data_IF_756198056695
#
_entry.id   IF_756198056695
#
_cell.length_a   1.000
_cell.length_b   1.000
_cell.length_c   1.000
_cell.angle_alpha   90.00
_cell.angle_beta   90.00
_cell.angle_gamma   90.00
#
_symmetry.space_group_name_H-M   'P 1'
#
loop_
_entity.id
_entity.type
_entity.pdbx_description
1 polymer ?
#
# COMPACT_ATOMS: atom_id res chain seq x y z
N UNK A 1 -26.71 0.80 -19.29
CA UNK A 1 -28.32 1.10 -19.09
C UNK A 1 -29.10 2.53 -19.37
N UNK A 2 -27.92 3.73 -19.03
CA UNK A 2 -28.49 5.09 -19.47
C UNK A 2 -28.37 5.27 -20.87
N UNK A 3 -27.00 4.84 -21.42
CA UNK A 3 -27.33 5.11 -22.94
C UNK A 3 -27.97 4.43 -23.73
N UNK A 4 -28.21 3.14 -23.49
CA UNK A 4 -29.29 2.88 -24.49
C UNK A 4 -30.75 2.56 -23.80
N UNK A 5 -30.79 2.57 -22.64
CA UNK A 5 -32.75 2.61 -22.15
C UNK A 5 -33.35 3.99 -21.75
N UNK A 6 -32.45 4.45 -21.36
CA UNK A 6 -32.74 5.83 -20.45
C UNK A 6 -33.04 5.69 -19.25
N UNK A 7 -33.28 5.06 -18.71
CA UNK A 7 -33.92 4.80 -17.09
C UNK A 7 -32.68 3.83 -16.46
N UNK A 8 -33.60 4.13 -15.00
CA UNK A 8 -33.10 2.76 -14.10
C UNK A 8 -33.85 1.48 -13.64
N UNK A 9 -33.31 0.68 -12.93
CA UNK A 9 -34.23 -0.51 -12.38
C UNK A 9 -34.22 0.25 -10.82
N UNK A 10 -35.69 -0.72 -10.78
CA UNK A 10 -36.55 -0.72 -9.79
C UNK A 10 -35.55 -0.74 -8.33
N UNK A 11 -34.63 -1.77 -8.55
CA UNK A 11 -33.28 -2.46 -7.20
C UNK A 11 -32.55 -1.26 -7.10
N UNK A 12 -32.49 -0.48 -8.00
CA UNK A 12 -30.64 1.08 -8.06
C UNK A 12 -31.86 2.20 -7.61
N UNK A 13 -33.11 2.24 -7.29
CA UNK A 13 -33.58 3.82 -7.04
C UNK A 13 -33.89 3.47 -5.35
N UNK A 14 -33.51 4.13 -4.60
CA UNK A 14 -32.76 6.12 -4.97
C UNK A 14 -30.97 6.07 -4.47
N UNK A 15 -30.48 4.65 -5.19
CA UNK A 15 -29.35 4.72 -4.63
C UNK A 15 -28.12 5.91 -5.37
N UNK A 16 -28.65 5.93 -6.96
CA UNK A 16 -28.35 7.09 -7.69
C UNK A 16 -28.90 8.29 -7.80
N UNK A 17 -27.83 9.47 -6.70
CA UNK A 17 -27.95 10.83 -6.73
C UNK A 17 -28.63 11.31 -8.83
N UNK A 18 -29.68 11.94 -9.05
CA UNK A 18 -29.99 12.23 -9.65
C UNK A 18 -31.87 12.09 -10.63
N UNK A 19 -31.97 13.13 -11.02
CA UNK A 19 -33.58 13.10 -11.70
C UNK A 19 -33.37 11.90 -12.65
N UNK A 20 -33.15 11.16 -12.59
CA UNK A 20 -33.61 9.81 -13.29
C UNK A 20 -35.08 9.05 -12.75
N UNK A 21 -35.60 8.93 -13.78
CA UNK A 21 -37.13 8.07 -13.88
C UNK A 21 -36.74 6.30 -14.01
N UNK A 22 -37.93 6.30 -13.14
CA UNK A 22 -37.88 4.24 -13.16
C UNK A 22 -38.13 4.06 -13.74
N UNK A 23 -37.71 2.41 -14.49
CA UNK A 23 -38.10 2.27 -16.00
C UNK A 23 -39.43 1.55 -15.67
N UNK A 24 -40.43 2.08 -16.81
CA UNK A 24 -41.73 1.47 -17.60
C UNK A 24 -41.54 0.17 -17.92
N UNK A 25 -42.26 -1.09 -18.09
CA UNK A 25 -42.15 -2.11 -18.47
C UNK A 25 -41.54 -2.42 -19.87
N UNK A 26 -42.01 -1.75 -20.89
CA UNK A 26 -41.16 -1.17 -21.92
C UNK A 26 -39.69 -1.50 -21.52
N UNK A 27 -39.22 0.08 -20.54
CA UNK A 27 -37.78 0.16 -20.27
C UNK A 27 -36.97 -1.22 -19.61
N UNK A 28 -37.86 -2.36 -19.29
CA UNK A 28 -37.24 -3.22 -18.25
C UNK A 28 -36.98 -4.30 -19.54
N UNK A 29 -38.23 -4.19 -20.41
CA UNK A 29 -37.66 -5.16 -21.82
C UNK A 29 -36.51 -4.89 -22.45
N UNK A 30 -36.34 -3.49 -22.49
CA UNK A 30 -34.83 -2.98 -23.04
C UNK A 30 -33.42 -3.48 -21.91
N UNK A 31 -34.13 -3.00 -21.12
CA UNK A 31 -32.96 -3.45 -20.00
C UNK A 31 -32.51 -5.19 -19.84
N UNK A 32 -33.62 -6.14 -20.26
CA UNK A 32 -33.48 -7.45 -20.25
C UNK A 32 -32.53 -7.75 -21.78
N UNK A 33 -32.79 -7.01 -22.77
CA UNK A 33 -32.00 -7.83 -23.93
C UNK A 33 -30.62 -6.93 -24.06
N UNK A 34 -30.40 -6.06 -23.29
CA UNK A 34 -28.54 -5.47 -23.05
C UNK A 34 -28.09 -6.42 -21.63
N UNK A 35 -28.87 -7.51 -21.14
CA UNK A 35 -28.79 -8.10 -19.81
C UNK A 35 -27.36 -8.70 -19.80
N UNK A 36 -26.61 -8.63 -20.51
CA UNK A 36 -25.29 -9.47 -20.39
C UNK A 36 -24.10 -8.40 -20.72
N UNK A 37 -24.49 -7.48 -20.78
CA UNK A 37 -23.42 -6.47 -21.10
C UNK A 37 -23.53 -5.65 -19.48
N UNK A 38 -24.61 -5.49 -18.81
CA UNK A 38 -24.99 -4.91 -17.55
C UNK A 38 -24.65 -5.85 -16.11
N UNK A 39 -24.51 -7.16 -15.96
CA UNK A 39 -23.97 -8.11 -15.15
C UNK A 39 -22.84 -8.16 -15.30
N UNK A 40 -22.29 -8.53 -16.17
CA UNK A 40 -20.44 -8.69 -16.35
C UNK A 40 -20.17 -7.29 -16.16
N UNK A 41 -18.78 -7.45 -15.01
CA UNK A 41 -17.83 -6.52 -15.14
C UNK A 41 -16.71 -7.01 -15.38
N UNK A 42 -16.42 -5.78 -16.30
CA UNK A 42 -15.19 -6.31 -17.34
C UNK A 42 -13.77 -5.35 -16.80
N UNK A 43 -12.95 -5.75 -16.27
CA UNK A 43 -11.60 -4.48 -15.98
C UNK A 43 -11.23 -4.22 -16.84
N UNK A 44 -10.61 -3.25 -16.81
CA UNK A 44 -10.19 -2.01 -17.92
C UNK A 44 -9.11 -3.10 -18.36
N UNK A 45 -8.70 -3.98 -17.95
CA UNK A 45 -7.16 -4.68 -18.25
C UNK A 45 -7.69 -6.39 -18.90
N UNK A 46 -8.76 -6.45 -19.64
CA UNK A 46 -9.25 -7.78 -20.03
C UNK A 46 -8.28 -7.49 -21.23
N UNK A 47 -7.81 -8.86 -21.79
CA UNK A 47 -7.19 -9.31 -22.68
C UNK A 47 -8.48 -8.99 -24.18
N UNK A 48 -9.31 -9.47 -24.00
CA UNK A 48 -10.48 -9.60 -24.78
C UNK A 48 -11.51 -8.24 -24.89
N UNK A 49 -11.13 -7.58 -26.21
CA UNK A 49 -12.16 -6.75 -26.12
C UNK A 49 -13.53 -6.77 -26.68
N UNK A 50 -13.77 -7.67 -27.41
CA UNK A 50 -14.91 -8.39 -27.88
C UNK A 50 -16.09 -9.25 -26.75
N UNK A 51 -15.71 -9.01 -25.73
CA UNK A 51 -15.88 -9.72 -24.28
C UNK A 51 -17.17 -8.69 -24.08
N UNK A 52 -18.71 -9.31 -23.68
CA UNK A 52 -19.73 -8.26 -23.25
C UNK A 52 -19.78 -7.55 -21.68
N UNK A 53 -20.16 -6.48 -21.79
CA UNK A 53 -19.47 -6.31 -19.84
C UNK A 53 -19.04 -4.52 -19.98
N UNK A 54 -19.57 -4.26 -18.42
CA UNK A 54 -19.67 -2.94 -18.08
C UNK A 54 -17.68 -2.53 -17.81
N UNK A 55 -17.25 -1.27 -18.10
CA UNK A 55 -15.70 -1.09 -17.74
C UNK A 55 -16.19 -0.51 -16.24
N UNK A 56 -15.48 -0.86 -15.64
CA UNK A 56 -15.34 -0.65 -14.28
C UNK A 56 -14.05 -0.68 -13.46
N UNK A 57 -13.93 0.94 -13.12
CA UNK A 57 -12.53 0.76 -12.19
C UNK A 57 -13.10 0.85 -10.61
N UNK A 58 -13.35 -0.19 -10.30
CA UNK A 58 -13.76 -0.68 -8.90
C UNK A 58 -12.73 -0.85 -8.11
N UNK A 59 -12.03 0.40 -6.98
CA UNK A 59 -11.02 -0.43 -6.14
C UNK A 59 -11.67 -0.86 -5.37
N UNK A 60 -10.62 -2.30 -4.72
CA UNK A 60 -11.40 -3.15 -3.70
C UNK A 60 -11.32 -2.30 -2.24
N UNK A 61 -12.42 -2.46 -1.42
CA UNK A 61 -12.55 -1.69 -0.22
C UNK A 61 -11.14 -2.14 0.61
N UNK A 62 -10.73 -1.13 1.63
CA UNK A 62 -9.99 -1.48 2.17
C UNK A 62 -10.67 -2.88 3.80
N UNK A 63 -11.59 -2.32 3.66
CA UNK A 63 -11.81 -3.42 4.95
C UNK A 63 -13.23 -4.14 4.46
N UNK A 64 -12.93 -5.39 3.74
CA UNK A 64 -14.33 -5.75 3.56
C UNK A 64 -14.59 -7.17 4.44
N UNK A 65 -16.32 -7.48 5.13
CA UNK A 65 -16.40 -8.57 5.71
C UNK A 65 -16.74 -9.43 5.21
N UNK A 66 -15.99 -10.31 5.37
CA UNK A 66 -16.12 -12.09 4.23
C UNK A 66 -17.19 -12.88 5.18
N UNK A 67 -17.83 -13.66 4.74
CA UNK A 67 -19.19 -14.01 5.15
C UNK A 67 -19.76 -15.45 5.16
N UNK A 68 -19.58 -16.68 6.08
CA UNK A 68 -19.41 -17.96 5.67
C UNK A 68 -20.77 -18.59 5.72
N UNK A 69 -21.45 -19.38 4.94
CA UNK A 69 -22.70 -19.95 5.50
C UNK A 69 -22.29 -21.52 5.84
N UNK A 70 -22.23 -22.00 7.20
CA UNK A 70 -21.42 -23.48 7.90
C UNK A 70 -22.40 -24.17 7.48
N UNK A 71 -23.81 -23.71 8.26
CA UNK A 71 -25.05 -24.44 8.04
C UNK A 71 -26.37 -24.57 8.07
N UNK A 72 -27.34 -24.92 7.16
CA UNK A 72 -28.64 -24.44 6.85
C UNK A 72 -29.47 -25.61 6.99
N UNK A 73 -29.99 -25.61 8.08
CA UNK A 73 -31.45 -26.13 8.63
C UNK A 73 -32.20 -25.51 8.04
N UNK A 74 -33.29 -26.86 7.29
CA UNK A 74 -34.71 -26.28 6.62
C UNK A 74 -35.67 -27.52 7.55
N UNK A 75 -36.12 -26.51 7.96
CA UNK A 75 -37.55 -27.72 8.98
C UNK A 75 -38.89 -27.40 8.13
N UNK A 76 -39.08 -27.80 7.34
CA UNK A 76 -40.64 -28.29 6.68
C UNK A 76 -42.12 -28.25 8.31
N UNK A 77 -42.39 -27.07 8.04
CA UNK A 77 -43.39 -26.92 8.90
C UNK A 77 -44.40 -26.82 8.09
N UNK A 78 -45.44 -27.31 8.78
CA UNK A 78 -47.03 -27.63 8.27
C UNK A 78 -48.00 -25.90 8.29
N UNK A 79 -47.03 -24.96 8.65
CA UNK A 79 -47.05 -23.47 9.05
C UNK A 79 -47.39 -22.74 8.02
N UNK A 80 -48.23 -21.83 7.64
CA UNK A 80 -48.48 -20.97 6.45
C UNK A 80 -47.53 -19.55 6.86
N UNK A 81 -46.24 -19.87 7.59
CA UNK A 81 -45.13 -18.66 7.48
C UNK A 81 -44.02 -19.20 8.22
N UNK A 82 -42.73 -18.51 6.78
CA UNK A 82 -41.49 -18.96 7.81
C UNK A 82 -40.53 -18.61 8.54
N UNK A 83 -39.88 -18.76 9.71
CA UNK A 83 -39.17 -18.41 10.47
C UNK A 83 -38.02 -18.58 10.33
N UNK A 84 -37.03 -17.63 9.54
CA UNK A 84 -35.38 -17.24 9.53
C UNK A 84 -34.48 -17.24 10.86
N UNK A 85 -33.79 -17.90 11.07
CA UNK A 85 -32.90 -17.64 11.85
C UNK A 85 -31.85 -17.63 11.68
N UNK A 86 -31.11 -16.59 11.47
CA UNK A 86 -29.08 -16.23 11.38
C UNK A 86 -28.87 -16.87 12.61
N UNK A 87 -27.94 -17.54 12.90
CA UNK A 87 -27.26 -17.99 14.23
C UNK A 87 -25.76 -17.60 13.99
N UNK A 88 -25.18 -16.78 14.39
CA UNK A 88 -23.36 -16.66 14.29
C UNK A 88 -22.78 -17.86 15.40
N UNK A 89 -22.35 -18.96 15.07
CA UNK A 89 -21.49 -19.36 15.91
C UNK A 89 -20.06 -18.90 16.74
N UNK A 90 -19.82 -18.03 16.84
CA UNK A 90 -18.25 -17.27 16.62
C UNK A 90 -19.05 -15.26 16.32
N UNK A 91 -18.98 -14.45 17.26
CA UNK A 91 -18.44 -12.91 17.05
C UNK A 91 -17.61 -12.58 15.60
N UNK A 92 -17.60 -11.50 14.82
CA UNK A 92 -17.15 -12.02 13.16
C UNK A 92 -15.39 -11.36 13.99
N UNK A 93 -14.15 -12.10 13.34
CA UNK A 93 -13.54 -11.86 13.40
C UNK A 93 -12.59 -11.01 12.44
N UNK A 94 -11.24 -10.48 13.02
CA UNK A 94 -10.23 -10.10 11.70
C UNK A 94 -9.24 -10.92 11.40
N UNK A 95 -9.93 -12.07 10.39
CA UNK A 95 -9.02 -13.15 9.70
C UNK A 95 -7.60 -12.43 9.00
N UNK A 96 -7.78 -11.27 8.18
CA UNK A 96 -6.24 -11.00 7.54
C UNK A 96 -6.19 -9.87 7.27
N UNK A 97 -5.09 -8.86 7.99
CA UNK A 97 -4.64 -7.50 8.44
C UNK A 97 -3.53 -7.16 6.93
N UNK A 98 -3.37 -6.68 6.44
CA UNK A 98 -2.07 -6.12 5.56
C UNK A 98 -1.55 -4.97 6.40
N UNK A 99 -0.20 -5.31 6.85
CA UNK A 99 0.59 -4.50 7.50
C UNK A 99 1.80 -3.95 6.94
N UNK A 100 2.00 -3.05 6.53
CA UNK A 100 3.27 -2.18 6.03
C UNK A 100 4.48 -2.60 6.72
N UNK A 101 5.01 -3.82 6.48
CA UNK A 101 6.53 -4.04 6.95
C UNK A 101 7.60 -2.85 7.06
N UNK A 102 7.64 -1.99 6.10
CA UNK A 102 8.83 -0.72 6.11
C UNK A 102 7.87 0.24 6.02
N UNK A 103 8.30 1.13 7.23
CA UNK A 103 8.13 2.57 6.89
C UNK A 103 9.34 3.78 6.56
N UNK A 104 8.63 4.71 6.42
CA UNK A 104 9.91 5.91 5.49
C UNK A 104 11.15 6.22 7.33
N UNK A 105 10.65 6.21 7.92
CA UNK A 105 11.48 5.94 9.55
C UNK A 105 12.62 4.69 9.33
N UNK A 106 12.04 3.53 9.10
CA UNK A 106 13.44 2.31 9.17
C UNK A 106 14.61 2.87 8.17
N UNK A 107 14.30 3.08 6.77
CA UNK A 107 14.64 3.75 5.85
C UNK A 107 15.68 4.67 6.72
N UNK A 108 15.28 5.77 6.89
CA UNK A 108 16.16 7.18 7.30
C UNK A 108 16.67 6.31 8.46
N UNK A 109 16.36 5.91 9.54
CA UNK A 109 17.53 5.12 10.67
C UNK A 109 18.43 4.06 9.60
N UNK A 110 18.06 3.65 8.98
CA UNK A 110 19.30 2.69 8.40
C UNK A 110 20.42 3.71 7.50
N UNK A 111 19.70 4.34 7.47
CA UNK A 111 20.81 5.44 6.25
C UNK A 111 21.66 6.36 7.46
N UNK A 112 20.84 6.82 8.16
CA UNK A 112 21.37 7.36 9.15
C UNK A 112 22.51 7.11 9.60
N UNK A 113 21.96 5.21 10.20
CA UNK A 113 23.04 4.73 10.88
C UNK A 113 24.53 4.63 10.17
N UNK A 114 24.32 4.04 9.12
CA UNK A 114 25.07 4.13 8.37
C UNK A 114 26.52 5.50 7.91
N UNK A 115 25.69 6.76 7.52
CA UNK A 115 26.22 8.19 6.86
C UNK A 115 26.84 8.22 8.75
N UNK A 116 26.25 8.10 9.41
CA UNK A 116 26.77 8.33 11.24
C UNK A 116 28.24 7.81 11.30
N UNK A 117 28.26 6.42 11.07
CA UNK A 117 29.43 5.58 11.23
C UNK A 117 30.65 6.07 9.98
N UNK A 118 30.40 6.68 9.46
CA UNK A 118 31.29 7.17 8.16
C UNK A 118 31.67 8.25 8.20
N UNK A 119 30.79 9.18 8.91
CA UNK A 119 31.16 10.58 9.25
C UNK A 119 31.94 10.19 10.52
N UNK A 120 31.73 9.57 11.76
CA UNK A 120 32.27 9.26 13.02
C UNK A 120 33.58 8.93 12.78
N UNK A 121 33.84 8.12 12.51
CA UNK A 121 35.60 7.42 11.91
C UNK A 121 35.85 8.65 11.00
N UNK A 122 35.29 9.41 9.94
CA UNK A 122 35.96 10.23 9.34
C UNK A 122 36.39 11.65 10.42
N UNK A 123 35.69 12.17 11.27
CA UNK A 123 36.16 12.94 12.34
C UNK A 123 36.71 12.09 13.28
N UNK A 124 37.01 11.27 13.38
CA UNK A 124 38.00 10.79 14.33
C UNK A 124 39.61 10.77 13.63
N UNK A 125 39.30 10.67 12.89
CA UNK A 125 40.63 10.52 12.12
C UNK A 125 41.17 11.77 11.25
N UNK A 126 40.37 12.52 11.44
CA UNK A 126 40.65 14.31 11.28
C UNK A 126 41.17 15.05 12.33
N UNK A 127 40.89 14.32 13.65
CA UNK A 127 41.17 15.18 14.37
C UNK A 127 42.48 14.62 14.88
N UNK A 128 42.63 13.19 14.56
CA UNK A 128 43.97 12.55 15.37
C UNK A 128 45.08 12.85 14.33
N UNK A 129 44.49 13.83 12.73
CA UNK A 129 45.46 14.39 11.79
C UNK A 129 45.97 15.91 12.83
N UNK A 130 44.92 16.19 13.33
CA UNK A 130 45.24 17.62 13.54
C UNK A 130 46.43 17.47 15.27
N UNK A 131 45.73 16.81 15.73
CA UNK A 131 46.86 16.51 17.18
C UNK A 131 47.87 16.48 16.50
N UNK A 132 48.27 15.13 15.80
CA UNK A 132 49.53 14.44 15.14
C UNK A 132 50.20 15.87 14.52
N UNK A 133 49.61 16.63 14.18
CA UNK A 133 50.41 17.79 13.15
C UNK A 133 50.68 19.30 14.09
N UNK A 134 49.87 19.46 15.25
CA UNK A 134 49.98 20.65 16.29
C UNK A 134 50.89 19.61 17.01
N UNK A 135 51.16 18.82 17.67
CA UNK A 135 52.22 18.05 18.13
C UNK A 135 53.67 18.41 17.70
N UNK A 136 53.50 17.97 16.45
CA UNK A 136 54.94 17.91 15.84
C UNK A 136 55.16 19.18 14.86
N UNK A 137 54.53 20.14 14.75
CA UNK A 137 54.66 21.63 14.79
C UNK A 137 55.31 22.49 16.18
N UNK A 138 54.57 22.05 17.26
CA UNK A 138 55.08 22.78 18.09
C UNK A 138 56.53 22.06 18.60
N UNK A 139 56.63 20.78 18.73
CA UNK A 139 57.95 20.63 18.74
C UNK A 139 59.09 21.04 18.16
N UNK A 140 58.66 20.99 16.54
CA UNK A 140 59.60 21.51 15.51
C UNK A 140 60.11 22.84 15.85
N UNK A 141 58.79 23.69 16.11
CA UNK A 141 59.38 25.06 17.13
C UNK A 141 59.99 25.23 18.14
N UNK A 142 60.01 24.04 19.18
CA UNK A 142 60.56 24.42 20.48
C UNK A 142 61.77 24.02 20.23
N UNK A 143 62.15 23.16 18.85
CA UNK A 143 63.42 22.40 17.96
C UNK A 143 64.41 23.25 17.43
N UNK A 144 64.14 24.62 17.03
CA UNK A 144 64.83 25.77 16.60
C UNK A 144 66.31 25.92 17.46
N UNK A 145 66.59 25.01 17.96
CA UNK A 145 67.91 24.52 18.80
C UNK A 145 68.73 23.15 19.18
N UNK A 146 68.13 22.48 17.82
CA UNK A 146 69.07 21.13 18.08
C UNK A 146 68.72 20.71 16.28
N UNK A 147 70.24 20.83 15.56
CA UNK A 147 69.87 20.02 14.17
C UNK A 147 69.30 18.55 13.95
N UNK A 148 69.13 18.26 12.96
CA UNK A 148 69.50 17.02 12.24
C UNK A 148 69.49 15.79 12.61
N UNK A 149 68.39 14.57 12.51
CA UNK A 149 68.54 13.57 11.93
C UNK A 149 66.85 13.13 11.18
N UNK A 150 67.54 12.84 10.03
CA UNK A 150 66.57 12.35 8.80
C UNK A 150 66.32 10.97 9.37
N UNK A 151 64.95 10.69 9.13
CA UNK A 151 64.15 9.50 8.08
C UNK A 151 63.24 10.06 7.56
N UNK A 152 62.79 9.74 6.23
CA UNK A 152 62.00 10.05 5.65
C UNK A 152 61.68 8.82 4.69
N UNK A 153 60.15 7.82 4.82
CA UNK A 153 59.03 7.21 4.04
C UNK A 153 59.22 6.51 2.78
N UNK A 154 58.48 5.55 2.16
CA UNK A 154 57.34 5.29 1.19
C UNK A 154 56.42 4.93 1.53
N UNK A 155 55.07 5.52 1.37
CA UNK A 155 54.17 5.48 0.48
C UNK A 155 53.91 4.07 0.32
N UNK A 156 52.84 3.23 0.04
CA UNK A 156 52.23 2.13 -1.12
C UNK A 156 50.95 2.40 -1.24
N UNK A 157 50.46 3.00 -2.47
CA UNK A 157 49.59 2.58 -2.90
C UNK A 157 49.38 2.39 -4.61
N UNK A 158 49.42 0.76 -4.98
CA UNK A 158 48.21 0.98 -6.22
C UNK A 158 46.98 -0.19 -6.16
N UNK A 159 46.45 0.04 -7.09
CA UNK A 159 45.01 -0.68 -7.17
C UNK A 159 44.90 -2.36 -8.63
N UNK A 160 43.96 -2.68 -8.27
CA UNK A 160 43.32 -3.38 -9.39
C UNK A 160 41.79 -3.80 -8.29
N UNK A 161 40.35 -3.77 -9.32
CA UNK A 161 39.48 -3.00 -9.92
C UNK A 161 39.17 -4.84 -10.91
N UNK A 162 38.57 -5.76 -10.59
CA UNK A 162 37.63 -6.35 -10.99
C UNK A 162 36.05 -6.49 -11.34
N UNK A 163 35.26 -6.58 -11.90
CA UNK A 163 33.81 -6.31 -11.65
C UNK A 163 33.32 -7.63 -11.91
N UNK A 164 31.65 -7.98 -11.71
CA UNK A 164 30.99 -7.35 -12.82
C UNK A 164 29.34 -6.73 -12.50
N UNK A 165 28.69 -5.78 -13.02
CA UNK A 165 27.47 -6.25 -13.46
C UNK A 165 26.43 -6.00 -12.14
N UNK A 166 25.11 -5.33 -12.17
CA UNK A 166 24.54 -4.32 -13.53
C UNK A 166 23.79 -4.02 -13.13
N UNK A 167 23.69 -2.33 -13.96
CA UNK A 167 22.63 -1.20 -13.94
C UNK A 167 21.37 -1.37 -13.67
N UNK A 168 20.87 -0.57 -12.80
CA UNK A 168 19.25 -0.12 -12.94
C UNK A 168 19.21 1.00 -12.10
N UNK A 169 18.57 2.03 -12.88
CA UNK A 169 17.87 3.17 -12.52
C UNK A 169 16.66 3.00 -11.83
N UNK A 170 16.71 3.78 -11.29
CA UNK A 170 14.76 4.36 -10.68
C UNK A 170 15.06 5.56 -10.44
N UNK A 171 14.39 6.75 -11.08
CA UNK A 171 13.44 7.68 -11.04
C UNK A 171 12.21 8.05 -10.16
N UNK A 172 12.71 8.99 -9.29
CA UNK A 172 11.61 10.11 -8.89
C UNK A 172 10.32 9.47 -8.21
N UNK A 173 9.59 10.61 -7.32
CA UNK A 173 8.34 10.56 -6.81
C UNK A 173 8.37 9.93 -5.98
N UNK A 174 7.21 10.21 -4.42
CA UNK A 174 6.32 11.39 -4.41
C UNK A 174 6.31 11.87 -2.84
N UNK A 175 5.50 12.89 -2.95
CA UNK A 175 4.79 13.68 -1.54
C UNK A 175 3.88 12.84 -1.50
N UNK A 176 3.40 13.56 -0.01
CA UNK A 176 1.81 13.14 0.74
C UNK A 176 1.69 12.19 2.11
N UNK A 177 1.94 12.61 2.97
CA UNK A 177 0.24 13.17 3.86
C UNK A 177 -0.12 12.16 4.20
N UNK A 178 -0.62 11.98 5.68
CA UNK A 178 -0.81 10.93 6.80
C UNK A 178 -2.01 12.49 7.74
N UNK A 179 -3.58 11.47 7.73
CA UNK A 179 -4.59 11.55 8.49
C UNK A 179 -5.56 10.39 8.72
N UNK A 180 -6.59 10.35 9.70
CA UNK A 180 -6.07 9.42 10.29
C UNK A 180 -7.70 8.29 10.48
N UNK A 181 -7.42 7.26 11.59
CA UNK A 181 -8.26 6.71 12.32
C UNK A 181 -9.53 6.93 12.62
N UNK A 182 -10.39 5.99 12.49
CA UNK A 182 -11.94 6.02 13.15
C UNK A 182 -12.57 4.23 13.19
N UNK A 183 -13.12 3.38 13.88
CA UNK A 183 -14.00 3.80 15.16
C UNK A 183 -14.62 2.60 15.06
N UNK A 184 -14.81 1.34 16.41
CA UNK A 184 -16.17 0.39 15.76
C UNK A 184 -17.69 1.21 16.22
N UNK A 185 -18.31 0.08 15.20
CA UNK A 185 -19.36 -0.21 15.97
C UNK A 185 -20.31 -1.03 15.15
N UNK A 186 -21.24 -1.98 16.18
CA UNK A 186 -21.95 -3.18 15.64
C UNK A 186 -23.25 -3.22 15.35
N UNK A 187 -23.90 -3.79 15.02
CA UNK A 187 -25.64 -3.74 14.69
C UNK A 187 -25.89 -5.08 14.39
N UNK A 188 -26.67 -5.74 15.25
CA UNK A 188 -27.64 -7.31 14.99
C UNK A 188 -28.98 -6.75 14.32
N UNK A 189 -29.21 -6.87 12.89
CA UNK A 189 -30.21 -6.73 12.13
C UNK A 189 -31.07 -8.13 12.58
N UNK A 190 -32.59 -7.88 13.35
CA UNK A 190 -33.49 -8.79 13.40
C UNK A 190 -34.40 -8.72 12.06
N UNK A 191 -34.78 -9.35 10.88
CA UNK A 191 -35.35 -9.09 9.69
C UNK A 191 -36.88 -10.15 9.76
N UNK A 192 -38.44 -9.72 10.03
CA UNK A 192 -39.05 -10.46 10.48
C UNK A 192 -39.69 -10.32 8.84
N UNK A 193 -40.01 -11.40 8.32
CA UNK A 193 -40.76 -11.08 7.05
C UNK A 193 -42.89 -11.87 7.30
#
# INVERSE_FOLDING_TARGET
MLEHCKCINHILYPAVSGNFTQCDINGIKCLNEIYLDLVKLRAKHSENENEPGIICDCSADCKEPDQFVIHVEKKETKKESSDIKFVMQTLPNERLRRNVIRSKLDLVVSLGGIAGLFLGASLISAVELLVHVFIRIWTAHSLTGHSNVLEDIPRQRKKCFKKPSSIVQYTSSESGKKLPYYGKDYGVATVFI
#
